data_IF_677841771960
#
_entry.id   IF_677841771960
#
_cell.length_a   1.000
_cell.length_b   1.000
_cell.length_c   1.000
_cell.angle_alpha   90.00
_cell.angle_beta   90.00
_cell.angle_gamma   90.00
#
_symmetry.space_group_name_H-M   'P 1'
#
loop_
_entity.id
_entity.type
_entity.pdbx_description
1 polymer ?
#
# COMPACT_ATOMS: atom_id res chain seq x y z
N UNK A 1 -30.95 -3.57 12.00
CA UNK A 1 -30.62 -2.99 13.12
C UNK A 1 -29.32 -3.97 14.44
N UNK A 2 -27.91 -3.45 14.17
CA UNK A 2 -27.00 -3.78 14.88
C UNK A 2 -26.90 -4.23 16.28
N UNK A 3 -26.99 -5.23 16.83
CA UNK A 3 -27.55 -5.45 18.37
C UNK A 3 -26.18 -5.06 19.28
N UNK A 4 -25.31 -4.45 19.00
CA UNK A 4 -24.37 -3.71 19.51
C UNK A 4 -24.81 -1.97 20.25
N UNK A 5 -25.81 -2.20 19.85
CA UNK A 5 -26.68 -0.55 20.76
C UNK A 5 -27.50 -0.63 21.95
N UNK A 6 -27.17 -1.72 22.83
CA UNK A 6 -27.76 -1.93 24.23
C UNK A 6 -27.43 -2.77 25.33
N UNK A 7 -25.72 -2.72 25.08
CA UNK A 7 -25.32 -3.07 26.33
C UNK A 7 -24.81 -1.72 27.50
N UNK A 8 -25.78 -1.74 28.49
CA UNK A 8 -25.58 -0.60 29.69
C UNK A 8 -24.62 -0.96 30.34
N UNK A 9 -23.14 -0.99 29.73
CA UNK A 9 -21.42 -0.80 29.89
C UNK A 9 -21.30 0.37 30.12
N UNK A 10 -21.19 1.00 31.01
CA UNK A 10 -21.09 2.09 31.60
C UNK A 10 -19.31 1.60 31.78
N UNK A 11 -18.61 0.62 30.85
CA UNK A 11 -17.05 0.36 30.06
C UNK A 11 -16.95 1.80 29.65
N UNK A 12 -16.31 3.28 30.24
CA UNK A 12 -15.64 4.01 29.56
C UNK A 12 -14.25 3.24 28.98
N UNK A 13 -14.35 3.45 27.28
CA UNK A 13 -13.21 2.60 26.64
C UNK A 13 -12.07 2.64 27.57
N UNK A 14 -11.44 1.60 27.32
CA UNK A 14 -10.39 1.53 28.62
C UNK A 14 -9.51 1.80 28.02
N UNK A 15 -9.26 2.42 26.77
CA UNK A 15 -7.99 3.09 26.06
C UNK A 15 -8.04 4.40 25.86
N UNK A 16 -9.52 5.12 25.44
CA UNK A 16 -9.30 6.26 25.37
C UNK A 16 -8.66 6.26 23.65
N UNK A 17 -8.83 5.32 23.22
CA UNK A 17 -7.90 5.71 21.77
C UNK A 17 -9.39 5.78 20.68
N UNK A 18 -8.78 6.49 20.01
CA UNK A 18 -9.47 7.08 18.48
C UNK A 18 -8.33 6.55 17.11
N UNK A 19 -8.85 5.45 16.43
CA UNK A 19 -8.15 5.44 15.07
C UNK A 19 -8.24 5.96 13.96
N UNK A 20 -9.80 6.62 14.18
CA UNK A 20 -10.59 7.89 13.11
C UNK A 20 -9.83 8.99 13.44
N UNK A 21 -9.20 9.46 14.28
CA UNK A 21 -8.22 10.69 14.75
C UNK A 21 -7.04 10.56 14.25
N UNK A 22 -7.20 11.23 12.77
CA UNK A 22 -6.07 11.14 11.78
C UNK A 22 -4.74 12.04 12.50
N UNK A 23 -4.64 12.71 13.39
CA UNK A 23 -3.47 13.99 13.93
C UNK A 23 -2.99 12.64 14.97
N UNK A 24 -3.39 11.52 15.18
CA UNK A 24 -2.82 10.66 15.85
C UNK A 24 -2.21 10.12 15.31
N UNK A 25 -1.68 10.05 13.76
CA UNK A 25 -1.23 9.21 13.02
C UNK A 25 0.12 10.66 11.97
N UNK A 26 -0.19 11.56 12.33
CA UNK A 26 0.62 12.74 11.71
C UNK A 26 2.22 12.06 12.34
N UNK A 27 1.94 12.02 13.21
CA UNK A 27 3.91 11.79 14.32
C UNK A 27 4.23 10.63 13.42
N UNK A 28 3.58 9.86 12.71
CA UNK A 28 3.93 8.39 12.60
C UNK A 28 2.87 6.90 13.03
N UNK A 29 3.05 5.57 12.73
CA UNK A 29 2.73 4.94 13.52
C UNK A 29 2.35 5.13 15.52
N UNK A 30 1.46 4.68 15.89
CA UNK A 30 1.07 5.15 17.18
C UNK A 30 1.35 3.48 18.07
N UNK A 31 2.47 3.02 17.95
CA UNK A 31 3.31 2.08 18.22
C UNK A 31 3.09 2.30 19.51
N UNK A 32 3.00 2.28 20.74
CA UNK A 32 2.52 2.65 21.79
C UNK A 32 0.98 2.39 22.23
N UNK A 33 0.33 3.19 21.39
CA UNK A 33 -1.48 2.25 21.71
C UNK A 33 -1.49 0.62 20.47
N UNK A 34 -0.69 0.58 19.67
CA UNK A 34 -0.60 -0.97 19.27
C UNK A 34 0.02 -1.61 19.73
N UNK A 35 0.82 -1.60 20.58
CA UNK A 35 1.76 -2.31 21.88
C UNK A 35 0.42 -2.56 22.80
N UNK A 36 0.03 -1.91 23.33
CA UNK A 36 -1.32 -1.61 24.35
C UNK A 36 -2.16 -2.72 23.69
N UNK A 37 -2.82 -2.69 22.48
CA UNK A 37 -3.64 -3.37 21.98
C UNK A 37 -3.25 -4.47 21.48
N UNK A 38 -2.00 -5.20 21.27
CA UNK A 38 -1.69 -6.50 21.15
C UNK A 38 -1.94 -7.37 22.88
N UNK A 39 -1.05 -6.47 23.62
CA UNK A 39 -1.25 -7.50 24.88
C UNK A 39 -2.74 -7.26 25.48
N UNK A 40 -3.70 -6.29 26.05
CA UNK A 40 -4.72 -6.40 26.58
C UNK A 40 -5.55 -6.86 25.82
N UNK A 41 -6.27 -5.95 24.59
CA UNK A 41 -7.29 -6.21 23.31
C UNK A 41 -7.05 -6.56 22.80
N UNK A 42 -6.54 -7.97 21.82
CA UNK A 42 -5.78 -8.03 20.55
C UNK A 42 -7.18 -7.78 19.75
N UNK A 43 -8.26 -8.20 19.79
CA UNK A 43 -9.23 -8.14 18.83
C UNK A 43 -10.16 -7.04 19.95
N UNK A 44 -10.32 -5.77 19.35
CA UNK A 44 -11.18 -4.67 19.95
C UNK A 44 -12.30 -4.25 19.04
N UNK A 45 -13.46 -3.63 19.81
CA UNK A 45 -14.13 -3.39 19.15
C UNK A 45 -14.09 -1.81 19.14
N UNK A 46 -13.84 -0.68 18.24
CA UNK A 46 -13.75 0.46 18.04
C UNK A 46 -14.98 0.97 18.06
N UNK A 47 -15.88 1.68 19.13
CA UNK A 47 -17.32 2.68 18.77
C UNK A 47 -17.13 3.36 18.03
N UNK A 48 -17.72 3.89 17.19
CA UNK A 48 -18.14 4.87 16.43
C UNK A 48 -17.89 6.83 16.95
N UNK A 49 -16.75 7.15 16.58
CA UNK A 49 -16.58 8.36 16.83
C UNK A 49 -17.34 9.59 16.25
N UNK A 50 -16.76 10.71 16.10
CA UNK A 50 -17.19 12.04 15.33
C UNK A 50 -16.47 11.61 14.19
N UNK A 51 -15.25 11.27 13.91
CA UNK A 51 -14.18 11.06 13.20
C UNK A 51 -14.61 9.69 12.53
N UNK A 52 -15.79 8.99 12.73
CA UNK A 52 -15.71 6.79 11.97
C UNK A 52 -16.57 7.51 10.60
N UNK A 53 -16.36 7.50 9.63
CA UNK A 53 -17.24 7.40 8.48
C UNK A 53 -18.26 6.51 8.44
N UNK A 54 -19.23 6.93 8.02
CA UNK A 54 -20.37 6.54 7.65
C UNK A 54 -20.93 5.95 9.45
N UNK A 55 -20.54 6.24 10.38
CA UNK A 55 -21.02 6.78 11.38
C UNK A 55 -21.00 5.10 12.27
N UNK A 56 -20.16 4.32 11.66
CA UNK A 56 -20.30 2.76 12.22
C UNK A 56 -19.07 2.78 12.63
N UNK A 57 -18.87 1.45 13.96
CA UNK A 57 -17.80 1.21 14.46
C UNK A 57 -17.45 0.00 13.71
N UNK A 58 -16.10 -0.41 14.01
CA UNK A 58 -15.47 -1.40 13.98
C UNK A 58 -14.57 -2.49 14.66
N UNK A 59 -14.39 -3.89 14.03
CA UNK A 59 -13.38 -4.62 14.56
C UNK A 59 -12.16 -4.39 14.23
N UNK A 60 -11.30 -4.02 15.20
CA UNK A 60 -9.55 -3.86 15.47
C UNK A 60 -9.18 -5.22 15.50
N UNK A 61 -8.27 -5.90 14.64
CA UNK A 61 -7.07 -6.75 15.13
C UNK A 61 -5.66 -6.61 14.92
N UNK A 62 -5.11 -6.63 15.99
CA UNK A 62 -4.00 -6.16 16.40
C UNK A 62 -2.67 -6.79 16.26
N UNK A 63 -3.01 -7.98 16.81
CA UNK A 63 -1.90 -9.30 16.73
C UNK A 63 -1.84 -10.03 15.31
N UNK A 64 -0.22 -10.47 15.18
CA UNK A 64 0.13 -11.14 13.51
C UNK A 64 -0.90 -12.22 13.93
N UNK A 65 -1.29 -12.87 14.78
CA UNK A 65 -1.25 -14.26 14.41
C UNK A 65 -3.05 -14.22 14.15
N UNK A 66 -3.76 -13.34 14.31
CA UNK A 66 -5.22 -13.40 13.88
C UNK A 66 -5.38 -12.37 12.92
N UNK A 67 -4.93 -11.54 12.52
CA UNK A 67 -4.71 -10.84 11.63
C UNK A 67 -3.89 -12.01 10.22
N UNK A 68 -3.43 -12.77 10.62
CA UNK A 68 -2.68 -13.75 9.58
C UNK A 68 -4.01 -15.08 9.44
N UNK A 69 -4.88 -15.52 10.63
CA UNK A 69 -6.03 -15.69 10.51
C UNK A 69 -7.17 -15.51 9.51
N UNK A 70 -7.05 -13.83 9.88
CA UNK A 70 -8.14 -13.53 8.84
C UNK A 70 -7.94 -13.13 7.68
N UNK A 71 -6.96 -12.88 7.60
CA UNK A 71 -6.37 -12.77 5.81
C UNK A 71 -6.67 -14.35 4.80
N UNK A 72 -6.46 -15.23 5.62
CA UNK A 72 -6.46 -16.71 5.15
C UNK A 72 -7.50 -17.33 4.93
N UNK A 73 -8.27 -16.69 5.10
CA UNK A 73 -10.19 -16.67 5.39
C UNK A 73 -10.91 -15.58 4.81
N UNK A 74 -10.66 -16.04 3.23
CA UNK A 74 -11.60 -14.17 2.17
C UNK A 74 -12.93 -15.30 2.63
N UNK A 75 -13.48 -16.14 2.53
CA UNK A 75 -14.75 -16.53 2.65
C UNK A 75 -15.89 -16.17 3.61
N UNK A 76 -14.85 -15.97 5.12
CA UNK A 76 -15.20 -14.97 6.21
C UNK A 76 -15.16 -13.84 6.30
N UNK A 77 -14.30 -13.03 5.52
CA UNK A 77 -13.79 -11.91 5.92
C UNK A 77 -13.37 -11.55 4.34
N UNK A 78 -14.68 -11.29 3.76
CA UNK A 78 -14.78 -10.18 2.15
C UNK A 78 -14.15 -9.07 2.34
N UNK A 79 -13.24 -8.96 0.72
CA UNK A 79 -12.75 -7.92 0.45
C UNK A 79 -13.72 -6.86 -0.29
N UNK A 80 -15.14 -7.32 -0.87
CA UNK A 80 -15.52 -6.83 -1.17
C UNK A 80 -16.83 -6.56 -0.56
N UNK A 81 -17.63 -6.91 -0.28
CA UNK A 81 -19.06 -6.66 0.66
C UNK A 81 -19.70 -7.77 1.64
N UNK A 82 -20.46 -8.03 2.88
CA UNK A 82 -21.06 -8.91 3.10
C UNK A 82 -22.52 -9.09 2.18
N UNK A 83 -23.05 -10.58 1.97
CA UNK A 83 -24.20 -10.44 1.55
C UNK A 83 -25.06 -9.27 1.15
N UNK A 84 -25.78 -8.82 1.94
CA UNK A 84 -26.86 -7.99 2.33
C UNK A 84 -26.77 -6.33 2.25
N UNK A 85 -24.82 -5.99 2.23
CA UNK A 85 -24.74 -4.87 2.63
C UNK A 85 -24.64 -4.15 1.01
N UNK A 86 -25.21 -3.05 1.14
CA UNK A 86 -25.03 -2.13 -0.42
C UNK A 86 -23.64 -0.97 -1.16
N UNK A 87 -22.53 -1.62 -0.12
CA UNK A 87 -21.15 -1.05 -0.18
C UNK A 87 -20.31 -1.56 0.66
N UNK A 88 -19.05 -1.48 0.88
CA UNK A 88 -18.27 -2.23 0.85
C UNK A 88 -16.34 -1.52 0.85
N UNK A 89 -15.43 -2.74 0.40
CA UNK A 89 -14.18 -2.34 0.06
C UNK A 89 -12.87 -2.52 1.67
N UNK A 90 -12.48 -2.25 0.73
CA UNK A 90 -10.83 -2.13 2.01
C UNK A 90 -10.65 -1.29 2.24
N UNK A 91 -11.45 -0.26 2.84
CA UNK A 91 -11.44 1.23 3.62
C UNK A 91 -12.66 1.23 4.29
N UNK A 92 -12.38 2.09 5.57
CA UNK A 92 -13.33 2.11 6.79
C UNK A 92 -14.59 2.80 6.36
N UNK A 93 -14.26 3.82 5.05
CA UNK A 93 -15.59 4.19 4.31
C UNK A 93 -16.58 2.93 3.41
N UNK A 94 -17.49 2.86 3.04
CA UNK A 94 -18.32 2.00 2.46
C UNK A 94 -18.37 2.58 1.15
N UNK A 95 -17.87 1.87 0.18
CA UNK A 95 -17.74 2.32 -1.33
C UNK A 95 -18.61 1.86 -2.13
N UNK A 96 -19.23 2.51 -2.95
CA UNK A 96 -20.15 2.08 -3.82
C UNK A 96 -19.97 0.53 -4.61
N UNK A 97 -20.46 -0.37 -4.47
CA UNK A 97 -21.00 -1.40 -5.04
C UNK A 97 -21.27 -1.57 -6.06
N UNK A 98 -20.49 -2.32 -7.00
CA UNK A 98 -20.59 -2.15 -8.54
C UNK A 98 -19.89 -1.20 -9.35
N UNK A 99 -19.28 -0.15 -8.47
CA UNK A 99 -18.32 0.92 -8.94
C UNK A 99 -16.90 0.79 -8.52
N UNK A 100 -16.88 1.06 -7.31
CA UNK A 100 -15.39 0.62 -6.37
C UNK A 100 -15.49 -1.41 -5.63
N UNK A 101 -16.38 -0.95 -4.82
CA UNK A 101 -16.36 -2.61 -4.44
C UNK A 101 -16.98 -3.36 -5.12
N UNK A 102 -16.25 -4.85 -5.82
CA UNK A 102 -16.84 -5.74 -6.20
C UNK A 102 -16.25 -5.45 -7.71
N UNK A 103 -15.12 -4.33 -8.17
CA UNK A 103 -15.03 -4.03 -9.09
C UNK A 103 -13.07 -3.67 -9.26
N UNK A 104 -12.78 -3.23 -8.30
CA UNK A 104 -11.29 -2.55 -7.89
C UNK A 104 -10.90 -4.46 -7.63
N UNK A 105 -9.81 -4.52 -8.44
CA UNK A 105 -9.39 -5.72 -7.94
C UNK A 105 -9.16 -6.13 -6.35
N UNK A 106 -8.57 -5.58 -5.71
CA UNK A 106 -8.03 -5.56 -4.21
C UNK A 106 -9.31 -5.15 -3.63
N UNK A 107 -10.56 -4.87 -4.05
CA UNK A 107 -11.91 -4.75 -3.22
C UNK A 107 -12.94 -5.69 -3.85
N UNK A 108 -12.51 -7.14 -4.19
CA UNK A 108 -13.00 -8.25 -4.99
C UNK A 108 -12.99 -9.70 -4.42
N UNK A 109 -14.03 -10.17 -4.57
CA UNK A 109 -14.11 -11.86 -3.89
C UNK A 109 -13.44 -12.52 -4.95
N UNK A 110 -13.24 -13.93 -4.37
CA UNK A 110 -13.43 -14.99 -5.63
C UNK A 110 -14.76 -15.51 -5.96
N UNK A 111 -15.02 -16.12 -6.75
CA UNK A 111 -13.73 -16.22 -7.88
C UNK A 111 -13.53 -15.40 -9.00
N UNK A 112 -14.09 -14.28 -8.79
CA UNK A 112 -13.46 -13.59 -10.09
C UNK A 112 -12.46 -12.80 -10.17
N UNK A 113 -12.16 -12.14 -8.53
CA UNK A 113 -10.84 -11.93 -8.13
C UNK A 113 -9.83 -12.97 -8.75
N UNK A 114 -9.40 -14.17 -8.67
CA UNK A 114 -8.82 -14.89 -8.88
C UNK A 114 -8.70 -15.28 -10.15
N UNK A 115 -10.04 -15.09 -11.11
CA UNK A 115 -9.61 -15.10 -12.69
C UNK A 115 -8.96 -13.83 -12.79
N UNK A 116 -9.12 -12.77 -12.66
CA UNK A 116 -8.57 -11.23 -13.37
C UNK A 116 -6.58 -11.44 -13.00
N UNK A 117 -6.36 -11.97 -11.30
CA UNK A 117 -5.27 -12.33 -10.82
C UNK A 117 -4.85 -13.14 -11.66
N UNK A 118 -5.02 -14.14 -12.05
CA UNK A 118 -4.41 -15.46 -12.80
C UNK A 118 -4.26 -14.84 -14.27
N UNK A 119 -4.81 -14.10 -14.56
CA UNK A 119 -4.62 -13.53 -15.83
C UNK A 119 -3.52 -12.08 -15.91
N UNK A 120 -3.15 -11.57 -14.93
CA UNK A 120 -2.54 -10.81 -15.02
C UNK A 120 -0.47 -11.12 -13.99
N UNK A 121 -1.13 -11.84 -12.90
CA UNK A 121 0.07 -12.40 -12.34
C UNK A 121 1.75 -12.76 -13.35
N UNK A 122 0.94 -13.30 -14.71
CA UNK A 122 2.68 -13.26 -15.11
C UNK A 122 3.33 -12.32 -15.49
N UNK A 123 2.79 -11.05 -15.84
CA UNK A 123 3.47 -9.86 -16.30
C UNK A 123 4.21 -8.90 -15.13
N UNK A 124 3.83 -9.61 -13.73
CA UNK A 124 4.62 -8.96 -12.75
C UNK A 124 5.50 -10.23 -12.14
N UNK A 125 5.66 -11.33 -12.73
CA UNK A 125 6.22 -12.57 -12.24
C UNK A 125 7.74 -12.12 -12.42
N UNK A 126 8.40 -12.82 -11.61
CA UNK A 126 10.55 -12.10 -11.14
C UNK A 126 11.03 -12.65 -13.15
N UNK A 127 10.40 -13.50 -13.70
CA UNK A 127 11.37 -13.38 -14.81
C UNK A 127 10.89 -12.67 -16.25
N UNK A 128 9.54 -12.10 -15.82
CA UNK A 128 9.39 -10.41 -16.45
C UNK A 128 9.58 -9.64 -16.13
N UNK A 129 10.04 -9.40 -14.25
CA UNK A 129 10.85 -8.22 -14.05
C UNK A 129 12.23 -8.35 -14.13
N UNK A 130 12.43 -9.94 -14.26
CA UNK A 130 14.21 -9.67 -14.50
C UNK A 130 14.72 -8.78 -16.17
N UNK A 131 13.57 -9.12 -16.61
CA UNK A 131 14.05 -8.49 -18.53
C UNK A 131 13.29 -6.83 -18.16
N UNK A 132 13.11 -6.10 -17.37
CA UNK A 132 13.03 -4.35 -16.89
C UNK A 132 14.35 -4.26 -15.72
N UNK A 133 15.08 -5.17 -15.20
CA UNK A 133 15.69 -4.37 -14.31
C UNK A 133 17.31 -3.68 -14.56
N UNK A 134 17.73 -3.88 -15.74
CA UNK A 134 18.54 -3.46 -16.61
C UNK A 134 18.19 -1.88 -16.93
N UNK A 135 17.17 -1.32 -17.71
CA UNK A 135 16.08 -0.20 -17.74
C UNK A 135 15.84 0.31 -16.64
N UNK A 136 15.36 -0.16 -14.88
CA UNK A 136 14.99 0.20 -14.29
C UNK A 136 16.44 0.95 -13.07
N UNK A 137 17.26 0.20 -13.62
CA UNK A 137 18.70 0.38 -13.16
C UNK A 137 19.49 1.78 -13.97
N UNK A 138 19.32 2.26 -14.75
CA UNK A 138 19.77 2.88 -15.77
C UNK A 138 18.87 4.25 -15.09
N UNK A 139 17.38 4.38 -15.15
CA UNK A 139 16.40 5.10 -14.43
C UNK A 139 17.05 5.69 -13.52
N UNK A 140 17.25 4.81 -12.21
CA UNK A 140 17.58 5.06 -10.94
C UNK A 140 18.60 6.06 -10.83
N UNK A 141 19.61 5.32 -11.60
CA UNK A 141 21.22 6.10 -12.21
C UNK A 141 20.54 7.86 -12.43
N UNK A 142 19.69 7.69 -13.44
CA UNK A 142 19.75 9.26 -14.13
C UNK A 142 19.04 9.34 -12.60
N UNK A 143 18.44 9.63 -12.10
CA UNK A 143 17.49 9.83 -11.19
C UNK A 143 18.22 10.43 -9.62
N UNK A 144 19.20 9.53 -9.65
CA UNK A 144 20.58 9.57 -8.72
C UNK A 144 21.69 10.69 -8.76
N UNK A 145 21.92 10.72 -10.54
CA UNK A 145 22.60 11.82 -11.28
C UNK A 145 21.79 13.21 -11.05
N UNK A 146 20.74 13.02 -10.96
CA UNK A 146 20.31 14.67 -11.53
C UNK A 146 20.32 15.29 -9.76
N UNK A 147 20.05 14.69 -8.54
CA UNK A 147 20.41 15.38 -7.42
C UNK A 147 22.08 15.32 -7.05
N UNK A 148 22.67 14.77 -7.36
CA UNK A 148 24.07 14.36 -6.96
C UNK A 148 25.24 16.15 -6.58
N UNK A 149 25.16 16.34 -8.20
CA UNK A 149 25.39 18.17 -7.94
C UNK A 149 25.38 18.99 -7.01
N UNK A 150 24.21 18.79 -6.55
CA UNK A 150 23.42 19.38 -5.75
C UNK A 150 23.34 19.12 -4.35
N UNK A 151 23.91 18.23 -4.14
CA UNK A 151 24.43 18.11 -2.62
C UNK A 151 23.05 18.15 -1.81
N UNK A 152 21.71 18.10 -1.94
CA UNK A 152 20.37 18.41 -1.14
C UNK A 152 19.53 18.29 -1.87
N UNK A 153 18.18 17.62 -1.26
CA UNK A 153 17.05 17.52 -2.49
C UNK A 153 15.93 17.11 -1.05
N UNK A 154 14.76 17.26 -1.93
CA UNK A 154 13.69 16.83 -1.33
C UNK A 154 13.81 15.60 -1.51
N UNK A 155 13.89 14.40 -0.58
CA UNK A 155 14.22 13.14 -1.05
C UNK A 155 13.14 12.36 -1.69
N UNK A 156 11.78 12.76 -1.32
CA UNK A 156 10.58 12.73 -1.73
C UNK A 156 10.69 12.37 -2.98
N UNK A 157 10.19 13.88 -3.24
CA UNK A 157 9.75 14.48 -4.68
C UNK A 157 10.93 13.88 -5.46
N UNK A 158 12.29 14.26 -5.39
CA UNK A 158 13.08 14.35 -6.58
C UNK A 158 13.94 12.89 -6.30
N UNK A 159 13.67 12.05 -5.55
CA UNK A 159 14.55 10.88 -5.98
C UNK A 159 12.78 9.76 -5.44
N UNK A 160 12.49 9.76 -4.42
CA UNK A 160 11.47 8.19 -4.23
C UNK A 160 10.66 8.26 -4.92
N UNK A 161 9.93 8.83 -5.33
CA UNK A 161 8.72 8.85 -6.27
C UNK A 161 9.00 8.64 -7.89
N UNK A 162 9.89 8.85 -8.40
CA UNK A 162 10.93 8.99 -9.74
C UNK A 162 10.49 7.02 -10.50
N UNK A 163 11.44 6.49 -9.06
CA UNK A 163 11.62 5.35 -9.81
C UNK A 163 10.44 4.42 -9.69
N UNK A 164 9.47 4.57 -8.84
CA UNK A 164 7.91 3.80 -8.84
C UNK A 164 7.13 4.42 -10.14
N UNK A 165 7.39 5.76 -10.18
CA UNK A 165 6.10 6.22 -11.51
C UNK A 165 6.89 5.60 -12.76
N UNK A 166 8.12 5.60 -12.82
CA UNK A 166 8.52 5.45 -14.29
C UNK A 166 8.33 3.55 -14.78
N UNK A 167 8.45 3.25 -13.52
CA UNK A 167 8.28 1.64 -13.50
C UNK A 167 6.64 1.29 -13.74
N UNK A 168 5.53 1.67 -12.91
CA UNK A 168 4.63 1.63 -12.96
C UNK A 168 4.09 1.84 -14.38
N UNK A 169 4.49 3.36 -15.06
CA UNK A 169 4.11 3.55 -16.07
C UNK A 169 4.74 2.18 -17.43
N UNK A 170 6.16 2.16 -17.55
CA UNK A 170 6.51 1.32 -18.50
C UNK A 170 5.65 -0.06 -18.30
N UNK A 171 5.07 -0.44 -17.15
CA UNK A 171 4.54 -2.11 -16.89
C UNK A 171 3.26 -1.78 -17.40
N UNK A 172 2.32 -0.69 -17.59
CA UNK A 172 1.13 -0.43 -18.15
C UNK A 172 1.20 -0.01 -19.84
N UNK A 173 2.47 0.36 -20.07
CA UNK A 173 2.79 0.80 -21.66
C UNK A 173 2.54 2.08 -21.83
N UNK A 174 2.39 3.34 -20.55
CA UNK A 174 2.07 4.90 -20.83
C UNK A 174 3.73 5.13 -21.21
N UNK A 175 3.00 6.19 -22.00
CA UNK A 175 4.61 6.78 -22.91
C UNK A 175 5.41 7.69 -22.06
N UNK A 176 6.57 7.75 -21.72
CA UNK A 176 7.08 8.65 -20.65
C UNK A 176 7.34 10.10 -20.22
N UNK A 177 6.80 10.56 -21.40
CA UNK A 177 6.53 12.28 -21.43
C UNK A 177 4.22 12.15 -20.35
N UNK A 178 4.15 11.35 -20.82
CA UNK A 178 2.81 11.36 -19.74
C UNK A 178 2.75 10.73 -18.53
N UNK A 179 4.13 10.28 -18.07
CA UNK A 179 3.94 9.68 -16.17
C UNK A 179 3.80 10.79 -15.24
N UNK A 180 3.89 12.10 -15.45
CA UNK A 180 4.12 12.97 -14.71
C UNK A 180 2.73 13.44 -14.42
N UNK A 181 1.57 13.40 -15.43
CA UNK A 181 0.37 13.64 -15.53
C UNK A 181 -0.20 12.79 -14.96
N UNK A 182 0.06 11.44 -14.88
CA UNK A 182 -0.38 10.58 -13.90
C UNK A 182 0.25 10.29 -12.43
N UNK A 183 0.95 10.98 -12.25
CA UNK A 183 1.34 11.23 -10.65
C UNK A 183 0.86 12.43 -10.20
N UNK A 184 0.20 12.96 -11.02
CA UNK A 184 -0.59 14.55 -10.44
C UNK A 184 -1.54 14.68 -10.46
N UNK A 185 -2.49 13.68 -10.93
CA UNK A 185 -3.84 12.83 -11.20
C UNK A 185 -3.86 12.13 -9.61
N UNK A 186 -2.81 11.29 -9.48
CA UNK A 186 -2.60 10.48 -8.75
C UNK A 186 -2.86 11.06 -7.30
N UNK A 187 -2.35 11.58 -7.17
CA UNK A 187 -1.91 12.81 -5.78
C UNK A 187 -3.17 13.33 -5.06
N UNK A 188 -3.52 14.13 -6.44
CA UNK A 188 -5.32 14.78 -6.43
C UNK A 188 -5.96 13.69 -5.91
N UNK A 189 -6.60 12.44 -6.58
CA UNK A 189 -7.41 11.50 -6.33
C UNK A 189 -7.53 11.00 -4.98
N UNK A 190 -6.04 11.14 -4.45
CA UNK A 190 -5.59 10.26 -3.07
C UNK A 190 -5.56 12.20 -1.94
N UNK A 191 -6.35 13.24 -2.43
CA UNK A 191 -6.32 14.27 -1.59
C UNK A 191 -4.72 14.29 -0.60
N UNK A 192 -3.64 14.12 -1.26
CA UNK A 192 -2.56 14.51 -0.28
C UNK A 192 -2.23 15.72 -0.23
N UNK A 193 -2.70 16.64 -0.73
CA UNK A 193 -2.74 18.04 -0.77
C UNK A 193 -3.65 18.93 0.35
N UNK A 194 -5.09 18.30 0.69
CA UNK A 194 -5.87 18.68 1.19
C UNK A 194 -5.40 17.70 2.64
N UNK A 195 -4.46 16.62 2.57
CA UNK A 195 -3.55 15.89 4.25
C UNK A 195 -4.64 15.28 4.68
N UNK A 196 -6.29 14.77 3.79
CA UNK A 196 -7.10 13.84 4.61
C UNK A 196 -7.32 13.55 3.23
N UNK A 197 -7.02 11.63 3.35
CA UNK A 197 -7.99 10.70 2.09
C UNK A 197 -9.55 10.93 2.25
N UNK A 198 -10.23 11.03 1.54
CA UNK A 198 -11.72 10.62 1.46
C UNK A 198 -12.33 12.18 0.84
N UNK A 199 -11.81 13.05 0.90
CA UNK A 199 -12.64 14.51 0.76
C UNK A 199 -12.57 14.65 -0.85
N UNK A 200 -14.28 14.76 -0.91
CA UNK A 200 -14.35 15.46 -2.64
C UNK A 200 -14.54 16.97 -2.76
N UNK A 201 -13.45 17.00 -3.39
CA UNK A 201 -13.17 18.82 -3.99
C UNK A 201 -13.28 18.60 -5.30
N UNK A 202 -13.37 19.65 -6.12
CA UNK A 202 -13.77 20.36 -7.60
C UNK A 202 -12.11 19.59 -7.65
N UNK A 203 -11.70 19.90 -7.58
CA UNK A 203 -9.98 19.76 -7.81
C UNK A 203 -9.47 18.04 -8.02
N UNK A 204 -9.66 17.09 -6.57
CA UNK A 204 -10.12 15.92 -6.90
C UNK A 204 -11.23 15.05 -8.15
N UNK A 205 -12.37 15.85 -8.09
CA UNK A 205 -13.05 14.77 -9.38
C UNK A 205 -12.60 15.48 -10.58
N UNK A 206 -11.48 16.87 -10.60
CA UNK A 206 -11.51 17.33 -12.60
C UNK A 206 -10.31 16.18 -12.56
N UNK A 207 -9.40 15.95 -11.02
CA UNK A 207 -8.20 14.68 -11.18
C UNK A 207 -8.68 13.68 -11.75
N UNK A 208 -10.06 12.97 -11.10
CA UNK A 208 -10.10 11.63 -10.81
C UNK A 208 -11.21 11.68 -12.66
N UNK A 209 -11.70 12.67 -12.92
CA UNK A 209 -11.85 12.94 -14.95
C UNK A 209 -11.24 12.67 -15.02
N UNK A 210 -9.78 13.22 -15.13
CA UNK A 210 -8.90 13.70 -16.02
C UNK A 210 -7.98 12.00 -16.26
N UNK A 211 -7.90 11.55 -15.36
CA UNK A 211 -7.17 10.16 -15.30
C UNK A 211 -7.73 8.77 -15.98
N UNK A 212 -9.08 9.07 -15.79
CA UNK A 212 -10.17 8.39 -16.75
C UNK A 212 -10.40 8.53 -18.11
N UNK A 213 -10.65 9.62 -18.24
CA UNK A 213 -10.09 9.84 -19.27
C UNK A 213 -8.53 9.18 -20.38
N UNK A 214 -8.15 9.49 -19.70
CA UNK A 214 -6.71 9.17 -20.28
C UNK A 214 -6.65 7.66 -20.70
N UNK A 215 -6.72 6.89 -19.10
CA UNK A 215 -7.03 5.14 -19.23
C UNK A 215 -8.20 4.79 -20.51
N UNK A 216 -9.35 5.58 -20.47
CA UNK A 216 -10.02 4.78 -21.99
C UNK A 216 -9.26 5.31 -22.91
N UNK A 217 -8.39 6.35 -23.06
CA UNK A 217 -8.19 6.56 -24.12
C UNK A 217 -6.80 5.32 -24.38
N UNK A 218 -6.16 5.14 -23.60
CA UNK A 218 -4.72 4.36 -23.23
C UNK A 218 -5.75 2.93 -23.53
N UNK A 219 -6.54 2.77 -22.94
CA UNK A 219 -7.00 1.16 -22.99
C UNK A 219 -7.55 0.76 -24.84
N UNK A 220 -8.37 1.90 -25.18
CA UNK A 220 -8.64 2.03 -26.92
C UNK A 220 -7.59 1.76 -27.66
N UNK A 221 -6.43 2.38 -27.71
CA UNK A 221 -5.02 2.17 -28.32
C UNK A 221 -4.82 0.89 -28.26
N UNK A 222 -4.55 0.16 -26.74
CA UNK A 222 -4.07 -0.89 -26.88
C UNK A 222 -5.00 -2.26 -27.74
N UNK A 223 -6.32 -1.85 -27.18
CA UNK A 223 -7.37 -2.73 -28.11
C UNK A 223 -6.60 -3.08 -29.37
N UNK A 224 -6.41 -1.67 -30.27
CA UNK A 224 -6.23 -1.89 -31.59
C UNK A 224 -4.67 -2.04 -32.26
N UNK A 225 -4.43 -1.54 -31.25
CA UNK A 225 -2.28 -2.04 -31.28
C UNK A 225 -1.90 -2.35 -29.93
N UNK A 226 -1.98 -3.84 -29.70
CA UNK A 226 -1.27 -4.41 -28.48
C UNK A 226 0.39 -4.56 -28.39
N UNK A 227 0.67 -4.41 -27.29
CA UNK A 227 2.05 -4.20 -27.10
C UNK A 227 2.08 -5.50 -26.07
N UNK A 228 3.49 -5.54 -25.45
CA UNK A 228 4.07 -6.56 -24.30
C UNK A 228 3.86 -5.98 -22.59
N UNK A 229 2.95 -5.29 -22.66
CA UNK A 229 2.10 -4.44 -21.36
C UNK A 229 1.06 -5.04 -20.67
N UNK A 230 0.91 -4.58 -19.79
CA UNK A 230 -0.05 -5.18 -18.78
C UNK A 230 -1.30 -4.76 -19.07
N UNK A 231 -1.49 -3.29 -19.70
CA UNK A 231 -3.19 -2.61 -20.03
C UNK A 231 -3.55 -3.81 -21.68
N UNK A 232 -2.10 -3.96 -22.59
CA UNK A 232 -2.35 -4.85 -23.50
C UNK A 232 -3.27 -6.50 -22.69
N UNK A 233 -2.67 -6.94 -22.23
CA UNK A 233 -2.72 -8.48 -21.54
C UNK A 233 -4.50 -8.11 -20.88
N UNK A 234 -4.55 -7.02 -20.32
CA UNK A 234 -5.81 -7.21 -19.61
C UNK A 234 -7.33 -6.69 -21.14
N UNK A 235 -6.59 -5.65 -22.04
CA UNK A 235 -7.61 -5.49 -22.69
C UNK A 235 -7.63 -6.62 -23.69
N UNK A 236 -7.00 -7.69 -23.53
CA UNK A 236 -7.31 -8.79 -24.40
C UNK A 236 -7.58 -9.95 -24.04
N UNK A 237 -7.68 -9.90 -22.98
CA UNK A 237 -7.93 -11.20 -21.52
C UNK A 237 -8.90 -11.21 -21.67
N UNK A 238 -9.65 -12.77 -21.39
CA UNK A 238 -10.56 -13.20 -20.89
C UNK A 238 -10.72 -13.98 -19.88
N UNK A 239 -11.88 -13.89 -18.96
CA UNK A 239 -12.40 -14.00 -17.76
C UNK A 239 -13.22 -15.21 -17.80
N UNK A 240 -13.45 -16.40 -16.99
CA UNK A 240 -14.88 -17.20 -16.81
C UNK A 240 -15.87 -16.13 -16.00
N UNK A 241 -17.34 -15.82 -17.02
CA UNK A 241 -18.59 -15.50 -15.77
C UNK A 241 -18.61 -16.87 -14.96
N UNK A 242 -19.97 -15.95 -14.27
CA UNK A 242 -20.32 -16.83 -13.50
C UNK A 242 -21.50 -17.92 -13.82
N UNK A 243 -21.91 -17.24 -15.52
CA UNK A 243 -22.49 -18.95 -16.29
C UNK A 243 -21.46 -19.90 -16.55
N UNK A 244 -19.76 -19.43 -16.33
CA UNK A 244 -18.92 -20.63 -16.75
C UNK A 244 -18.86 -20.49 -18.94
N UNK A 245 -19.42 -18.99 -18.96
CA UNK A 245 -18.84 -18.93 -20.08
C UNK A 245 -17.16 -17.92 -20.12
N UNK A 246 -16.45 -18.05 -21.44
CA UNK A 246 -15.20 -16.52 -21.07
C UNK A 246 -15.44 -15.27 -21.96
N UNK A 247 -15.16 -14.72 -20.92
CA UNK A 247 -16.01 -13.35 -21.40
C UNK A 247 -14.67 -12.37 -21.13
N UNK A 248 -14.22 -11.18 -22.02
CA UNK A 248 -13.41 -10.32 -21.94
C UNK A 248 -13.74 -9.53 -20.88
N UNK A 249 -12.86 -8.65 -20.24
CA UNK A 249 -12.97 -7.36 -19.13
C UNK A 249 -14.06 -6.63 -19.92
N UNK A 250 -14.45 -6.26 -18.54
CA UNK A 250 -15.67 -4.66 -19.19
C UNK A 250 -14.77 -3.65 -19.14
N UNK A 251 -15.85 -2.41 -20.04
CA UNK A 251 -14.79 -0.84 -20.01
C UNK A 251 -14.22 -0.53 -18.18
N UNK A 252 -15.49 -0.50 -17.16
CA UNK A 252 -15.42 -0.48 -16.38
C UNK A 252 -14.19 -0.96 -15.65
N UNK A 253 -14.27 -2.29 -15.77
CA UNK A 253 -13.63 -3.46 -15.03
C UNK A 253 -11.68 -2.87 -15.65
N UNK A 254 -11.62 -2.67 -16.63
CA UNK A 254 -10.41 -2.08 -17.32
C UNK A 254 -9.67 -0.91 -16.47
N UNK A 255 -10.78 -0.16 -16.87
CA UNK A 255 -10.46 1.66 -16.32
C UNK A 255 -10.13 1.37 -14.89
N UNK A 256 -11.09 0.46 -13.85
CA UNK A 256 -10.46 0.47 -12.23
C UNK A 256 -9.53 0.20 -12.66
N UNK A 257 -9.16 -1.29 -12.95
CA UNK A 257 -7.97 -1.82 -13.27
C UNK A 257 -6.45 -0.75 -13.17
N UNK A 258 -6.57 0.08 -14.62
CA UNK A 258 -6.07 1.03 -14.76
C UNK A 258 -5.45 1.72 -13.57
N UNK A 259 -6.62 2.34 -13.04
CA UNK A 259 -6.88 3.41 -11.81
C UNK A 259 -5.97 2.90 -10.40
N UNK A 260 -6.42 1.13 -10.40
CA UNK A 260 -5.45 1.00 -9.21
C UNK A 260 -4.43 0.72 -9.40
N UNK A 261 -3.82 0.43 -10.64
CA UNK A 261 -2.00 0.04 -11.09
C UNK A 261 -1.55 2.03 -11.07
N UNK A 262 -2.06 2.37 -10.80
CA UNK A 262 -1.77 4.37 -10.76
C UNK A 262 -1.14 4.17 -9.62
N UNK A 263 -2.44 4.19 -8.73
CA UNK A 263 -2.38 4.81 -7.26
C UNK A 263 -1.55 3.59 -6.97
N UNK A 264 -2.17 2.58 -6.85
CA UNK A 264 -1.21 1.63 -5.58
C UNK A 264 0.13 0.92 -5.93
N UNK A 265 0.48 1.42 -7.23
CA UNK A 265 2.19 1.20 -7.89
C UNK A 265 3.10 2.20 -7.17
N UNK A 266 2.82 3.24 -7.49
CA UNK A 266 3.71 4.57 -7.17
C UNK A 266 3.60 5.11 -5.72
N UNK A 267 2.25 5.21 -5.15
CA UNK A 267 2.28 5.18 -3.77
C UNK A 267 2.98 4.74 -2.53
N UNK A 268 2.53 3.37 -2.52
CA UNK A 268 3.89 2.62 -1.58
C UNK A 268 5.01 1.88 -1.24
N UNK A 269 5.32 2.03 -3.37
CA UNK A 269 6.78 1.69 -3.08
C UNK A 269 7.42 3.09 -2.42
N UNK A 270 7.20 4.38 -2.93
CA UNK A 270 7.77 5.81 -2.82
C UNK A 270 8.03 6.16 -1.11
N UNK A 271 6.65 5.35 -0.69
CA UNK A 271 6.33 5.74 0.80
C UNK A 271 7.52 4.49 1.66
N UNK A 272 7.60 3.54 1.02
CA UNK A 272 8.85 2.92 1.30
C UNK A 272 10.07 3.05 1.33
N UNK A 273 10.57 3.46 -0.06
CA UNK A 273 12.18 3.87 -0.52
C UNK A 273 12.12 5.24 1.00
N UNK A 274 11.53 6.45 0.83
CA UNK A 274 11.78 7.26 1.66
C UNK A 274 11.51 7.05 3.58
N UNK A 275 10.88 5.96 3.90
CA UNK A 275 10.76 5.69 5.02
C UNK A 275 12.20 4.74 5.42
N UNK A 276 12.33 3.95 4.40
CA UNK A 276 13.37 3.15 4.54
C UNK A 276 14.90 3.63 4.70
N UNK A 277 14.65 4.79 3.98
CA UNK A 277 15.80 5.64 3.61
C UNK A 277 16.29 6.54 4.90
N UNK A 278 15.07 7.26 5.56
CA UNK A 278 15.06 7.94 6.84
C UNK A 278 15.54 6.53 8.12
N UNK A 279 15.19 5.59 7.83
CA UNK A 279 15.44 4.73 8.95
C UNK A 279 16.99 4.56 9.27
N UNK A 280 17.54 4.09 7.79
CA UNK A 280 18.87 3.64 7.57
C UNK A 280 19.62 5.31 7.85
N UNK A 281 19.79 6.54 7.52
CA UNK A 281 20.24 7.64 8.49
C UNK A 281 19.72 7.58 9.43
N UNK A 282 19.19 7.21 10.21
CA UNK A 282 19.16 7.07 12.22
C UNK A 282 19.39 5.77 12.75
N UNK A 283 20.15 4.70 11.57
CA UNK A 283 21.50 3.97 11.90
C UNK A 283 22.19 3.52 11.47
N UNK A 284 22.81 4.86 11.53
CA UNK A 284 23.79 4.69 10.25
C UNK A 284 25.00 3.52 10.43
N UNK A 285 25.40 3.13 11.59
CA UNK A 285 26.35 1.89 11.44
C UNK A 285 25.40 0.54 10.63
N UNK A 286 24.10 0.39 10.33
CA UNK A 286 23.52 -0.09 9.39
C UNK A 286 23.59 0.21 7.87
N UNK A 287 23.31 1.57 7.91
CA UNK A 287 23.76 2.24 6.62
C UNK A 287 25.01 1.75 5.91
N UNK A 288 26.16 1.97 6.91
CA UNK A 288 27.38 1.84 6.79
C UNK A 288 27.87 0.36 6.21
N UNK A 289 27.29 -0.35 7.35
CA UNK A 289 26.97 -1.92 6.96
C UNK A 289 26.74 -2.53 5.36
N UNK A 290 25.99 -1.95 5.07
CA UNK A 290 24.60 -2.30 4.00
C UNK A 290 25.32 -1.09 2.93
N UNK A 291 26.46 -0.80 2.82
CA UNK A 291 27.38 -0.08 2.29
C UNK A 291 28.62 -1.29 1.55
N UNK A 292 28.71 -1.62 2.71
CA UNK A 292 30.45 -2.48 3.36
C UNK A 292 29.76 -3.74 2.44
N UNK A 293 28.81 -4.55 2.98
CA UNK A 293 28.44 -5.83 2.63
C UNK A 293 26.91 -5.42 1.76
N UNK A 294 27.05 -5.73 0.33
CA UNK A 294 25.90 -5.35 -0.40
C UNK A 294 25.12 -7.10 -0.48
N UNK A 295 25.96 -8.45 0.14
CA UNK A 295 25.24 -9.18 0.20
C UNK A 295 23.77 -9.07 0.90
N UNK A 296 23.93 -8.64 1.71
CA UNK A 296 22.82 -7.97 2.59
C UNK A 296 21.73 -7.33 2.31
N UNK A 297 21.90 -6.78 1.06
CA UNK A 297 20.25 -6.03 -0.22
C UNK A 297 19.65 -6.50 0.29
N UNK A 298 18.79 -8.26 -0.09
CA UNK A 298 17.96 -8.51 0.30
C UNK A 298 17.32 -8.70 1.39
N UNK A 299 18.12 -8.86 2.44
CA UNK A 299 17.35 -8.81 3.79
C UNK A 299 16.76 -7.44 4.51
N UNK A 300 18.00 -6.09 4.11
CA UNK A 300 17.60 -5.00 4.07
C UNK A 300 16.59 -4.17 3.90
N UNK A 301 16.02 -5.03 2.25
CA UNK A 301 14.78 -4.69 1.65
C UNK A 301 13.68 -5.35 2.48
N UNK A 302 13.40 -6.79 2.45
CA UNK A 302 12.65 -7.00 3.95
C UNK A 302 12.22 -6.51 5.16
N UNK A 303 13.65 -6.03 5.20
CA UNK A 303 13.28 -4.71 6.96
C UNK A 303 12.68 -3.68 6.58
N UNK A 304 13.34 -3.34 5.55
CA UNK A 304 12.64 -1.78 4.99
C UNK A 304 10.98 -2.22 4.95
N UNK A 305 10.29 -2.89 4.37
CA UNK A 305 9.06 -2.98 4.14
C UNK A 305 8.58 -3.62 5.23
N UNK A 306 9.03 -4.26 6.46
CA UNK A 306 8.52 -4.47 7.50
C UNK A 306 8.32 -3.08 8.57
N UNK A 307 9.63 -2.28 8.61
CA UNK A 307 9.71 -0.95 9.27
C UNK A 307 8.69 -0.56 8.69
N UNK A 308 8.91 -0.20 6.95
CA UNK A 308 7.77 1.16 7.00
C UNK A 308 6.31 1.11 6.71
N UNK A 309 5.78 -0.38 6.69
CA UNK A 309 4.66 -0.84 6.83
C UNK A 309 3.98 0.41 5.54
N UNK A 310 4.18 0.49 4.48
CA UNK A 310 3.59 1.24 3.70
C UNK A 310 1.74 1.62 3.63
N UNK A 311 0.99 0.06 4.02
CA UNK A 311 -0.29 0.22 4.06
C UNK A 311 -0.29 -0.29 5.43
N UNK A 312 -0.96 0.67 6.35
CA UNK A 312 -0.93 0.56 7.49
C UNK A 312 -2.30 -0.46 8.31
N UNK A 313 -3.55 -0.60 7.73
CA UNK A 313 -4.24 -1.72 7.46
C UNK A 313 -5.05 -1.62 6.38
N UNK A 314 -5.86 -3.41 6.05
CA UNK A 314 -6.93 -3.30 4.84
C UNK A 314 -8.17 -3.95 6.12
N UNK A 315 -9.71 -3.32 5.90
CA UNK A 315 -10.52 -3.82 6.19
C UNK A 315 -10.93 -4.95 5.26
N UNK A 316 -11.85 -5.86 6.47
CA UNK A 316 -12.63 -6.94 5.65
C UNK A 316 -13.91 -6.35 6.13
N UNK A 317 -14.88 -7.42 5.37
CA UNK A 317 -16.60 -7.22 5.96
C UNK A 317 -16.54 -8.91 6.15
N UNK A 318 -17.37 -8.77 7.56
CA UNK A 318 -17.16 -10.39 8.21
C UNK A 318 -18.70 -10.86 7.21
N UNK A 319 -18.85 -11.77 6.63
CA UNK A 319 -19.55 -12.67 5.72
C UNK A 319 -20.86 -13.39 6.52
N UNK A 320 -20.68 -13.87 7.41
CA UNK A 320 -21.86 -14.44 8.77
C UNK A 320 -21.30 -14.15 10.18
N UNK A 321 -22.02 -14.24 11.05
CA UNK A 321 -21.54 -14.24 12.57
C UNK A 321 -20.66 -15.57 12.98
N UNK A 322 -19.95 -15.19 13.91
CA UNK A 322 -18.59 -15.68 13.76
C UNK A 322 -18.37 -15.15 15.45
N UNK A 323 -17.56 -16.04 15.92
CA UNK A 323 -16.79 -15.34 17.33
C UNK A 323 -15.23 -15.76 17.53
N UNK A 324 -14.21 -14.55 17.59
CA UNK A 324 -13.49 -14.64 17.82
C UNK A 324 -12.73 -13.94 19.09
N UNK A 325 -11.72 -14.90 19.76
CA UNK A 325 -11.64 -14.54 21.38
C UNK A 325 -12.72 -14.51 22.17
N UNK A 326 -13.75 -15.03 21.87
CA UNK A 326 -14.82 -14.96 22.97
C UNK A 326 -15.50 -13.87 22.55
N UNK A 327 -15.11 -13.04 21.30
CA UNK A 327 -16.13 -11.44 20.92
C UNK A 327 -17.41 -11.94 19.88
N UNK A 328 -18.09 -12.29 19.66
CA UNK A 328 -19.32 -12.18 18.49
C UNK A 328 -19.23 -10.74 17.41
N UNK A 329 -18.45 -11.20 16.39
CA UNK A 329 -18.58 -10.51 15.30
C UNK A 329 -19.87 -10.98 14.60
N UNK A 330 -21.04 -10.17 14.25
CA UNK A 330 -22.24 -10.07 13.62
C UNK A 330 -21.84 -10.23 12.05
N UNK A 331 -22.55 -10.27 11.34
CA UNK A 331 -22.72 -10.32 9.78
C UNK A 331 -22.84 -9.25 9.11
N UNK A 332 -21.71 -8.42 8.84
CA UNK A 332 -21.80 -6.93 8.00
C UNK A 332 -20.78 -6.19 8.69
N UNK A 333 -20.44 -6.38 10.24
CA UNK A 333 -19.30 -5.76 10.98
C UNK A 333 -18.41 -5.39 9.69
N UNK A 334 -17.51 -4.13 10.06
CA UNK A 334 -16.63 -3.91 9.23
C UNK A 334 -15.28 -4.52 10.56
N UNK A 335 -13.92 -5.39 10.04
CA UNK A 335 -12.98 -5.41 10.51
C UNK A 335 -11.85 -5.13 10.08
N UNK A 336 -11.05 -4.67 10.64
CA UNK A 336 -9.61 -4.42 10.23
C UNK A 336 -8.43 -4.99 10.54
N UNK A 337 -7.72 -5.09 9.49
CA UNK A 337 -6.40 -5.83 9.65
C UNK A 337 -5.33 -4.80 10.08
N UNK A 338 -4.80 -4.16 10.98
CA UNK A 338 -3.52 -3.38 10.97
C UNK A 338 -2.22 -4.61 10.76
N UNK A 339 -1.61 -4.13 9.75
CA UNK A 339 -0.72 -4.81 9.27
C UNK A 339 0.96 -4.45 9.44
N UNK A 340 0.76 -3.46 10.12
CA UNK A 340 1.84 -2.19 10.74
C UNK A 340 2.14 -2.70 12.30
N UNK A 341 1.19 -3.01 13.07
CA UNK A 341 0.54 -3.81 13.87
C UNK A 341 1.37 -5.17 13.94
N UNK A 342 0.84 -6.04 13.12
CA UNK A 342 1.29 -7.36 12.94
C UNK A 342 2.69 -7.33 12.71
N UNK A 343 3.50 -6.00 11.98
CA UNK A 343 5.11 -6.35 11.87
C UNK A 343 5.66 -5.69 13.06
N UNK A 344 4.88 -5.30 13.85
CA UNK A 344 5.74 -4.85 15.30
C UNK A 344 5.34 -5.56 16.52
N UNK A 345 5.46 -7.20 16.21
CA UNK A 345 4.15 -7.79 17.07
C UNK A 345 5.80 -8.69 17.48
N UNK A 346 5.35 -8.50 19.24
CA UNK A 346 6.55 -8.69 19.74
C UNK A 346 6.41 -10.71 20.30
N UNK A 347 5.22 -11.19 19.78
CA UNK A 347 5.39 -12.63 19.37
C UNK A 347 5.99 -13.21 18.69
N UNK A 348 6.24 -12.22 17.36
CA UNK A 348 6.33 -13.12 16.55
C UNK A 348 8.40 -12.39 15.87
N UNK A 349 8.48 -10.97 16.48
CA UNK A 349 9.74 -10.64 16.02
C UNK A 349 10.86 -10.36 16.95
N UNK A 350 11.97 -10.65 17.36
CA UNK A 350 12.44 -10.35 18.22
C UNK A 350 13.11 -8.86 17.60
N UNK A 351 12.84 -8.08 19.08
CA UNK A 351 13.23 -6.41 19.06
C UNK A 351 12.45 -6.10 17.87
N UNK A 352 11.18 -5.78 17.73
CA UNK A 352 10.27 -5.51 16.44
C UNK A 352 10.51 -3.78 16.21
N UNK A 353 11.10 -3.05 17.06
CA UNK A 353 11.13 -1.64 17.43
C UNK A 353 12.70 -1.28 17.07
N UNK A 354 14.02 -2.30 16.69
CA UNK A 354 15.00 -2.12 16.26
C UNK A 354 15.08 -2.33 14.75
N UNK A 355 15.50 -1.66 13.93
CA UNK A 355 15.69 -1.86 12.51
C UNK A 355 17.20 -2.99 12.51
N UNK A 356 16.56 -3.89 11.80
CA UNK A 356 17.79 -5.28 11.62
C UNK A 356 17.66 -5.29 10.56
N UNK A 357 18.40 -5.00 9.27
CA UNK A 357 19.09 -5.28 8.21
C UNK A 357 19.22 -6.32 7.59
N UNK A 358 19.60 -7.29 9.07
CA UNK A 358 19.82 -8.92 8.71
C UNK A 358 18.89 -9.79 9.46
N UNK A 359 17.87 -9.41 9.83
CA UNK A 359 16.91 -9.69 10.34
C UNK A 359 15.96 -11.24 9.23
N UNK A 360 16.66 -11.97 10.02
CA UNK A 360 15.76 -13.54 9.03
C UNK A 360 15.76 -14.39 10.23
N UNK A 361 14.38 -15.44 10.53
CA UNK A 361 13.28 -15.06 9.23
C UNK A 361 12.41 -13.47 9.59
N UNK A 362 12.15 -13.32 8.99
CA UNK A 362 11.39 -11.93 8.73
C UNK A 362 10.22 -11.83 7.64
N UNK A 363 8.92 -12.74 8.51
CA UNK A 363 8.05 -13.17 8.21
C UNK A 363 6.66 -11.63 8.38
N UNK A 364 7.48 -10.85 7.55
CA UNK A 364 6.30 -9.55 7.65
C UNK A 364 5.07 -9.44 6.86
N UNK A 365 4.02 -8.54 6.89
CA UNK A 365 2.80 -8.71 6.33
C UNK A 365 2.54 -7.25 5.71
N UNK A 366 3.50 -6.57 5.37
CA UNK A 366 3.94 -5.65 4.41
C UNK A 366 3.07 -5.27 3.13
N UNK A 367 2.97 -6.58 2.73
CA UNK A 367 2.35 -7.12 1.46
C UNK A 367 0.90 -8.05 1.45
N UNK A 368 0.46 -7.91 2.49
CA UNK A 368 -0.64 -8.30 3.13
C UNK A 368 -0.53 -9.95 2.99
N UNK A 369 -1.87 -11.28 2.88
CA UNK A 369 -1.27 -12.64 3.05
C UNK A 369 -2.55 -13.50 2.23
N UNK A 370 -2.00 -14.61 1.79
CA UNK A 370 -2.52 -15.30 0.99
C UNK A 370 -3.29 -14.27 -0.65
N UNK A 371 -4.71 -14.81 -0.72
CA UNK A 371 -5.31 -14.55 -1.55
C UNK A 371 -5.59 -12.87 -2.32
N UNK A 372 -4.90 -12.15 -0.70
CA UNK A 372 -4.63 -10.80 -1.57
C UNK A 372 -3.32 -9.79 -1.02
N UNK A 373 -2.67 -11.09 -1.11
CA UNK A 373 -1.05 -10.96 -1.08
C UNK A 373 -0.57 -9.73 -2.48
N UNK A 374 -0.17 -8.76 -2.28
CA UNK A 374 0.31 -7.70 -2.85
C UNK A 374 0.91 -8.44 -4.10
N UNK A 375 0.20 -7.92 -5.66
CA UNK A 375 0.29 -8.59 -6.99
C UNK A 375 2.08 -7.91 -7.62
N UNK A 376 2.32 -6.36 -7.12
CA UNK A 376 3.02 -5.79 -7.34
C UNK A 376 4.88 -6.15 -6.23
N UNK A 377 4.63 -6.87 -5.49
CA UNK A 377 5.32 -7.02 -4.63
C UNK A 377 6.93 -7.48 -5.02
N UNK A 378 7.00 -8.35 -6.14
CA UNK A 378 8.25 -8.59 -6.58
C UNK A 378 8.70 -7.35 -7.27
N UNK A 379 7.80 -6.04 -8.25
CA UNK A 379 8.37 -4.89 -8.54
C UNK A 379 9.04 -4.25 -7.55
N UNK A 380 8.29 -4.09 -6.14
CA UNK A 380 8.76 -3.23 -5.59
C UNK A 380 10.20 -3.74 -5.02
N UNK A 381 9.91 -4.99 -4.64
CA UNK A 381 11.21 -5.24 -4.12
C UNK A 381 12.50 -5.18 -4.83
N UNK A 382 12.25 -5.29 -6.30
CA UNK A 382 13.22 -4.68 -7.37
C UNK A 382 13.64 -3.04 -7.66
N UNK A 383 12.29 -2.04 -7.22
CA UNK A 383 12.47 -0.86 -7.04
C UNK A 383 13.75 -0.50 -5.92
N UNK A 384 13.27 -0.92 -4.75
CA UNK A 384 13.83 -0.55 -3.68
C UNK A 384 15.04 -0.95 -3.74
N UNK A 385 15.72 -1.97 -4.13
CA UNK A 385 16.72 -3.17 -4.42
C UNK A 385 17.83 -1.86 -5.21
N UNK A 386 17.48 -1.35 -6.31
CA UNK A 386 18.02 -0.99 -7.27
C UNK A 386 17.81 0.53 -6.90
N UNK A 387 17.04 1.21 -6.58
CA UNK A 387 17.24 2.73 -6.10
C UNK A 387 18.46 2.56 -5.06
N UNK A 388 18.55 1.85 -3.83
CA UNK A 388 19.34 2.01 -2.84
C UNK A 388 20.98 1.69 -3.68
N UNK A 389 21.03 0.60 -4.09
CA UNK A 389 22.46 0.65 -4.88
C UNK A 389 22.73 1.34 -5.36
N UNK A 390 22.20 2.36 -6.26
CA UNK A 390 22.74 3.74 -7.13
C UNK A 390 23.06 4.17 -5.73
N UNK A 391 21.82 4.49 -5.14
CA UNK A 391 21.91 5.89 -3.59
C UNK A 391 23.46 5.79 -3.34
N UNK A 392 23.71 4.65 -2.73
CA UNK A 392 24.95 3.62 -1.74
C UNK A 392 26.15 4.05 -2.76
N UNK A 393 25.98 4.04 -4.14
CA UNK A 393 27.49 3.57 -4.91
C UNK A 393 27.91 4.79 -5.24
N UNK A 394 26.84 5.78 -5.46
CA UNK A 394 27.16 7.58 -6.09
C UNK A 394 27.05 8.45 -4.73
N UNK A 395 26.53 8.19 -3.86
CA UNK A 395 26.09 9.15 -2.55
C UNK A 395 27.17 8.99 -0.83
N UNK A 396 27.18 9.69 -0.23
CA UNK A 396 27.73 8.97 0.76
C UNK A 396 27.42 10.67 2.18
N UNK A 397 27.44 10.18 3.07
CA UNK A 397 27.12 11.24 4.03
C UNK A 397 26.02 11.95 3.87
N UNK A 398 24.71 10.75 4.34
CA UNK A 398 23.33 11.10 4.35
C UNK A 398 22.95 12.08 5.72
N UNK A 399 22.22 12.86 5.65
CA UNK A 399 21.85 13.43 6.80
C UNK A 399 20.75 14.06 6.73
N UNK A 400 19.41 14.04 7.17
CA UNK A 400 18.06 14.54 7.14
C UNK A 400 18.39 15.91 7.84
N UNK A 401 18.21 17.24 6.78
CA UNK A 401 18.15 18.41 7.19
C UNK A 401 16.97 19.22 7.60
N UNK A 402 15.97 18.49 7.79
CA UNK A 402 14.89 18.99 8.63
C UNK A 402 13.88 17.45 9.13
N UNK A 403 12.66 17.97 8.96
CA UNK A 403 11.97 16.95 9.81
C UNK A 403 11.42 16.41 8.18
N UNK A 404 11.10 14.83 8.77
CA UNK A 404 10.53 14.40 7.70
C UNK A 404 8.75 14.49 7.96
N UNK A 405 8.13 15.47 6.97
CA UNK A 405 6.79 15.71 7.20
C UNK A 405 5.68 14.66 6.65
N UNK A 406 4.94 14.14 7.21
CA UNK A 406 3.60 13.22 7.15
C UNK A 406 2.77 13.47 6.60
N UNK A 407 1.92 13.16 6.09
CA UNK A 407 0.70 12.60 5.37
C UNK A 407 0.03 12.44 6.53
N UNK A 408 -1.32 13.21 6.64
CA UNK A 408 -2.09 12.84 7.90
C UNK A 408 -3.41 12.14 7.27
N UNK A 409 -2.86 10.57 7.65
CA UNK A 409 -3.67 9.53 7.52
C UNK A 409 -3.51 8.42 7.95
N UNK A 410 -4.39 7.72 8.88
CA UNK A 410 -4.84 6.45 9.36
C UNK A 410 -4.47 5.00 8.07
N UNK A 411 -4.34 5.54 6.65
CA UNK A 411 -4.77 3.98 5.96
C UNK A 411 -3.43 3.73 5.33
N UNK A 412 -2.16 4.45 5.07
CA UNK A 412 -0.98 4.65 4.89
C UNK A 412 0.37 5.43 5.41
N UNK A 413 1.48 5.11 5.45
CA UNK A 413 2.76 5.28 6.13
C UNK A 413 2.97 6.50 4.99
N UNK A 414 2.37 7.33 4.61
CA UNK A 414 2.45 8.78 4.08
C UNK A 414 3.51 9.64 4.08
N UNK A 415 4.48 10.13 3.47
CA UNK A 415 5.32 10.98 3.61
C UNK A 415 4.85 12.37 2.51
N UNK A 416 5.33 13.43 3.08
CA UNK A 416 5.31 14.53 2.11
C UNK A 416 6.30 15.11 1.96
N UNK A 417 7.18 15.23 2.67
CA UNK A 417 8.69 16.18 2.40
C UNK A 417 9.93 15.35 3.33
N UNK A 418 10.88 14.93 2.60
CA UNK A 418 11.83 14.64 2.99
C UNK A 418 13.07 15.27 3.23
N UNK A 419 14.00 16.85 3.35
CA UNK A 419 14.80 17.20 3.33
C UNK A 419 15.80 16.60 3.60
N UNK A 420 16.65 16.66 2.64
CA UNK A 420 18.45 15.84 2.98
C UNK A 420 18.98 16.54 2.20
N UNK A 421 20.25 15.96 2.94
CA UNK A 421 21.51 16.24 2.12
C UNK A 421 22.55 15.18 1.93
N UNK A 422 23.32 15.68 1.19
CA UNK A 422 24.36 14.13 0.83
C UNK A 422 25.69 14.63 0.48
N UNK A 423 26.90 14.03 -0.06
CA UNK A 423 27.92 14.38 -1.00
C UNK A 423 27.94 13.35 -1.90
N UNK A 424 28.15 13.78 -3.26
CA UNK A 424 28.58 12.70 -4.25
C UNK A 424 30.12 12.39 -4.12
N UNK A 425 30.17 10.83 -4.31
CA UNK A 425 31.35 10.11 -3.87
C UNK A 425 31.87 10.26 -5.13
N UNK A 426 33.29 10.20 -4.76
CA UNK A 426 34.24 10.47 -6.03
C UNK A 426 34.69 9.06 -6.33
N UNK A 427 34.71 8.82 -7.64
CA UNK A 427 35.18 7.24 -8.04
C UNK A 427 36.37 7.06 -8.19
N UNK A 428 36.95 6.83 -7.10
CA UNK A 428 38.02 6.06 -7.06
C UNK A 428 38.66 4.86 -8.34
#
# INVERSE_FOLDING_TARGET
MSRHTDTDSTDTDPTGIDLTDLDRFAGGFPDDVFIRLRREAPVWWHAPTEHTPDGVGFWVLSAHADIVSAAADAELFSSERAPAAAGGGTILQDLPYGFASGVLLNMMDDPLHHRIRRLVTPSVAPRALALMEAELRQRARGIVDAVAERGKCDFLSDVAVELPLQAVAALMGVPDVDRHDLMRWSNATLDFEGRELGQTNKEVAEAAASMAAYGTTLIGEKRTCPGDDIISVVAHGEVAGDDGHERPLSDLELLMFFNLLVVAGSETTRNSIALGMAALIEHPDQLEELRRDRSLMSTAVEEILRWSSATLYNRRTATRDMEVHGHAIDQGDKVTLWWASANRDESVFDDPFRLDIRRTPNPHLAFGYRAHYCMGANLARLEIRVILDELLDRLEGFELSGPVERVRTNKHAGVWHMPMTFRARQST
#
